data_IF_156358800001
#
_entry.id   IF_156358800001
#
_cell.length_a   1.000
_cell.length_b   1.000
_cell.length_c   1.000
_cell.angle_alpha   90.00
_cell.angle_beta   90.00
_cell.angle_gamma   90.00
#
_symmetry.space_group_name_H-M   'P 1'
#
loop_
_entity.id
_entity.type
_entity.pdbx_description
1 polymer ?
#
# COMPACT_ATOMS: atom_id res chain seq x y z
N UNK A 1 -4.84 11.14 6.62
CA UNK A 1 -2.90 11.09 6.55
C UNK A 1 -2.24 11.74 5.41
N UNK A 2 -1.15 12.57 5.83
CA UNK A 2 -0.38 13.49 5.68
C UNK A 2 -0.05 13.37 4.44
N UNK A 3 0.66 12.14 3.86
CA UNK A 3 0.98 11.83 2.37
C UNK A 3 0.10 12.21 1.40
N UNK A 4 -1.10 11.87 1.76
CA UNK A 4 -1.81 11.45 0.57
C UNK A 4 -2.32 12.91 -0.21
N UNK A 5 -1.95 14.11 0.44
CA UNK A 5 -2.52 15.49 -0.20
C UNK A 5 -1.15 15.13 -1.02
N UNK A 6 0.05 15.15 -1.32
CA UNK A 6 1.53 15.21 -1.65
C UNK A 6 1.34 14.38 -3.12
N UNK A 7 0.70 13.33 -3.26
CA UNK A 7 0.67 12.84 -4.52
C UNK A 7 -0.89 12.48 -4.48
N UNK A 8 -1.19 13.04 -5.62
CA UNK A 8 -2.70 13.13 -6.72
C UNK A 8 -3.24 12.08 -6.73
N UNK A 9 -3.31 11.24 -5.58
CA UNK A 9 -4.56 10.36 -5.74
C UNK A 9 -5.71 10.78 -5.15
N UNK A 10 -6.61 11.12 -5.98
CA UNK A 10 -7.93 11.62 -5.82
C UNK A 10 -8.98 10.70 -4.87
N UNK A 11 -8.54 9.16 -4.55
CA UNK A 11 -9.38 7.86 -3.92
C UNK A 11 -9.67 8.28 -2.30
N UNK A 12 -10.32 8.75 -1.57
CA UNK A 12 -10.87 8.45 -0.41
C UNK A 12 -10.80 7.01 0.15
N UNK A 13 -10.34 6.98 1.13
CA UNK A 13 -10.28 5.70 2.37
C UNK A 13 -11.97 4.88 2.19
N UNK A 14 -12.68 5.63 2.31
CA UNK A 14 -14.33 5.48 1.87
C UNK A 14 -14.67 5.04 0.26
N UNK A 15 -13.84 5.63 -0.55
CA UNK A 15 -13.69 5.38 -1.95
C UNK A 15 -13.34 4.05 -1.89
N UNK A 16 -12.17 3.50 -1.72
CA UNK A 16 -11.17 2.73 -1.73
C UNK A 16 -12.13 1.23 -0.87
N UNK A 17 -12.50 1.37 0.36
CA UNK A 17 -13.28 0.33 0.38
C UNK A 17 -14.63 0.05 0.52
N UNK A 18 -15.30 1.37 -0.35
CA UNK A 18 -16.84 1.38 -1.23
C UNK A 18 -16.17 0.19 -2.11
N UNK A 19 -15.18 0.33 -3.01
CA UNK A 19 -14.67 -0.31 -4.30
C UNK A 19 -14.31 -2.18 -3.47
N UNK A 20 -13.99 -2.39 -2.85
CA UNK A 20 -13.78 -3.52 -2.15
C UNK A 20 -15.28 -4.34 -1.90
N UNK A 21 -16.01 -3.52 -1.20
CA UNK A 21 -17.20 -3.87 -0.93
C UNK A 21 -18.02 -4.17 -2.02
N UNK A 22 -17.81 -3.90 -3.25
CA UNK A 22 -18.53 -4.19 -4.32
C UNK A 22 -17.94 -4.74 -4.98
N UNK A 23 -16.25 -5.50 -5.05
CA UNK A 23 -15.72 -6.30 -5.44
C UNK A 23 -15.88 -7.32 -4.95
N UNK A 24 -16.32 -7.63 -3.63
CA UNK A 24 -16.87 -8.66 -2.38
C UNK A 24 -18.24 -9.14 -2.97
N UNK A 25 -19.65 -8.18 -3.25
CA UNK A 25 -20.50 -7.76 -3.74
C UNK A 25 -20.76 -8.94 -4.93
N UNK A 26 -19.51 -8.70 -6.05
CA UNK A 26 -19.98 -9.17 -7.11
C UNK A 26 -18.56 -10.66 -7.47
N UNK A 27 -18.17 -10.72 -5.86
CA UNK A 27 -17.61 -12.26 -5.87
C UNK A 27 -16.45 -12.61 -6.90
N UNK A 28 -15.44 -11.38 -6.66
CA UNK A 28 -14.50 -11.31 -7.01
C UNK A 28 -13.59 -12.35 -6.28
N UNK A 29 -12.67 -13.38 -6.97
CA UNK A 29 -12.42 -14.34 -6.06
C UNK A 29 -11.02 -13.99 -5.88
N UNK A 30 -9.79 -12.94 -6.11
CA UNK A 30 -8.77 -12.58 -5.63
C UNK A 30 -9.21 -10.97 -5.79
N UNK A 31 -8.68 -9.83 -4.97
CA UNK A 31 -8.00 -8.36 -4.21
C UNK A 31 -6.77 -8.55 -4.77
N UNK A 32 -6.51 -7.21 -5.34
CA UNK A 32 -5.12 -6.67 -5.56
C UNK A 32 -4.89 -5.62 -5.10
N UNK A 33 -3.88 -5.00 -4.28
CA UNK A 33 -4.17 -3.79 -4.34
C UNK A 33 -2.47 -3.21 -4.19
N UNK A 34 -2.10 -2.35 -4.76
CA UNK A 34 -0.49 -1.44 -5.02
C UNK A 34 -0.46 -0.62 -4.36
N UNK A 35 0.62 -0.57 -3.40
CA UNK A 35 1.02 0.17 -2.48
C UNK A 35 2.55 0.79 -3.14
N UNK A 36 2.78 1.63 -3.33
CA UNK A 36 4.59 2.34 -3.23
C UNK A 36 5.05 2.68 -1.98
N UNK A 37 6.42 2.06 -1.60
CA UNK A 37 7.01 2.23 -0.09
C UNK A 37 8.25 3.02 -0.50
N UNK A 38 8.64 3.88 -0.32
CA UNK A 38 9.75 4.85 -0.25
C UNK A 38 9.72 5.98 -0.70
N UNK A 39 8.56 6.54 -0.90
CA UNK A 39 8.00 7.84 -1.14
C UNK A 39 8.81 8.88 -0.70
N UNK A 40 9.49 9.88 -1.32
CA UNK A 40 10.21 11.03 -0.55
C UNK A 40 9.22 11.07 0.51
N UNK A 41 10.12 11.71 1.60
CA UNK A 41 9.38 11.77 3.10
C UNK A 41 7.79 11.02 3.51
N UNK A 42 7.88 10.18 3.12
CA UNK A 42 7.44 9.05 3.70
C UNK A 42 7.57 8.65 4.62
N UNK A 43 6.59 8.82 6.21
CA UNK A 43 6.88 8.81 7.79
C UNK A 43 6.16 6.91 7.97
N UNK A 44 6.77 6.63 8.95
CA UNK A 44 6.62 5.08 9.72
C UNK A 44 5.35 5.24 9.86
N UNK A 45 3.98 6.28 10.06
CA UNK A 45 3.32 6.00 10.43
C UNK A 45 2.22 6.43 9.49
N UNK A 46 2.41 6.69 7.90
CA UNK A 46 2.23 6.54 7.01
C UNK A 46 2.58 4.94 6.52
N UNK A 47 2.73 3.79 6.41
CA UNK A 47 3.21 2.40 6.53
C UNK A 47 2.55 1.75 7.16
N UNK A 48 1.93 2.68 8.63
CA UNK A 48 0.66 2.03 9.93
C UNK A 48 -0.14 2.36 9.18
N UNK A 49 -0.59 3.63 8.51
CA UNK A 49 -1.72 3.91 7.86
C UNK A 49 -2.27 2.89 6.56
N UNK A 50 -1.43 2.65 5.74
CA UNK A 50 -1.33 1.51 4.88
C UNK A 50 -1.90 0.24 5.26
N UNK A 51 -1.26 -0.31 6.11
CA UNK A 51 -1.38 -1.73 7.11
C UNK A 51 -2.53 -1.44 7.91
N UNK A 52 -3.14 -0.26 8.22
CA UNK A 52 -4.78 -0.61 8.87
C UNK A 52 -5.80 -0.15 7.67
N UNK A 53 -5.34 0.56 6.58
CA UNK A 53 -6.32 0.32 5.36
C UNK A 53 -6.60 -0.87 4.68
N UNK A 54 -5.57 -1.69 4.54
CA UNK A 54 -5.95 -3.13 4.63
C UNK A 54 -6.42 -3.72 5.45
N UNK A 55 -6.48 -3.94 6.84
CA UNK A 55 -6.99 -5.00 7.37
C UNK A 55 -8.31 -4.36 7.47
N UNK A 56 -8.36 -2.66 7.49
CA UNK A 56 -10.38 -3.00 6.95
C UNK A 56 -11.15 -3.40 5.64
N UNK A 57 -9.94 -3.52 4.37
CA UNK A 57 -10.59 -3.55 3.47
C UNK A 57 -10.22 -5.33 3.57
N UNK A 58 -9.81 -6.20 4.60
CA UNK A 58 -9.24 -7.35 4.62
C UNK A 58 -11.16 -7.65 5.75
N UNK A 59 -11.34 -7.07 6.36
CA UNK A 59 -12.52 -7.18 6.96
C UNK A 59 -13.89 -6.62 6.06
N UNK A 60 -13.63 -6.40 5.17
CA UNK A 60 -15.15 -6.30 3.96
C UNK A 60 -15.13 -7.34 3.21
N UNK A 61 -13.34 -7.85 2.75
CA UNK A 61 -13.23 -8.76 2.02
C UNK A 61 -12.75 -10.09 2.37
N UNK A 62 -13.71 -11.33 2.48
CA UNK A 62 -13.07 -12.44 3.72
C UNK A 62 -12.55 -13.05 2.70
N UNK A 63 -12.72 -13.06 1.21
CA UNK A 63 -11.69 -13.51 0.29
C UNK A 63 -10.15 -13.76 0.32
N UNK A 64 -9.60 -14.33 -0.46
CA UNK A 64 -7.79 -13.95 -1.21
C UNK A 64 -7.37 -12.49 -1.33
N UNK A 65 -7.14 -11.80 -1.00
CA UNK A 65 -6.26 -10.23 -0.43
C UNK A 65 -4.77 -10.93 -0.37
N UNK A 66 -4.28 -10.12 -1.77
CA UNK A 66 -2.55 -9.58 -1.93
C UNK A 66 -2.53 -8.09 -1.81
N UNK A 67 -1.20 -7.91 -1.63
CA UNK A 67 -0.95 -6.69 -1.87
C UNK A 67 0.81 -7.14 -2.19
N UNK A 68 0.55 -5.85 -2.97
CA UNK A 68 2.22 -5.58 -3.72
C UNK A 68 2.75 -4.20 -3.44
N UNK A 69 3.88 -4.68 -2.65
CA UNK A 69 4.64 -3.13 -2.14
C UNK A 69 5.68 -3.03 -2.84
N UNK A 70 5.58 -2.00 -3.79
CA UNK A 70 6.49 -1.55 -4.89
C UNK A 70 7.73 -0.80 -4.30
N UNK A 71 8.79 -0.98 -4.36
CA UNK A 71 9.77 0.36 -4.06
C UNK A 71 9.55 1.75 -5.00
N UNK A 72 9.21 2.80 -4.87
CA UNK A 72 9.08 4.03 -5.60
C UNK A 72 10.24 4.27 -6.19
N UNK A 73 10.36 4.29 -7.45
CA UNK A 73 11.33 4.85 -8.44
C UNK A 73 11.25 5.86 -8.79
N UNK A 74 12.02 6.83 -8.44
CA UNK A 74 12.02 8.33 -9.02
C UNK A 74 12.41 8.08 -10.83
N UNK A 75 11.01 8.85 -11.39
CA UNK A 75 11.37 8.22 -12.95
C UNK A 75 11.96 10.24 -12.93
N UNK A 76 12.80 9.92 -14.64
CA UNK A 76 13.19 10.87 -15.16
C UNK A 76 12.31 11.68 -15.50
N UNK A 77 12.30 13.10 -15.70
CA UNK A 77 11.36 14.32 -15.70
C UNK A 77 10.25 14.31 -14.75
N UNK A 78 10.71 13.70 -13.90
CA UNK A 78 9.41 14.13 -12.75
C UNK A 78 10.07 15.31 -11.41
N UNK A 79 9.08 15.97 -10.85
CA UNK A 79 9.81 16.85 -9.75
C UNK A 79 10.56 16.53 -8.70
N UNK A 80 10.55 15.20 -8.63
CA UNK A 80 11.41 14.55 -7.69
C UNK A 80 13.00 13.86 -8.50
N UNK A 81 13.09 14.48 -9.38
CA UNK A 81 14.19 13.93 -10.72
C UNK A 81 15.55 13.99 -9.52
N UNK A 82 16.05 14.61 -8.64
CA UNK A 82 16.58 14.95 -7.64
C UNK A 82 16.44 13.96 -5.57
N UNK A 83 15.53 13.71 -6.02
CA UNK A 83 15.42 12.91 -4.91
C UNK A 83 15.79 11.45 -4.63
N UNK A 84 16.97 11.81 -3.58
CA UNK A 84 17.71 10.20 -3.55
C UNK A 84 16.61 9.46 -2.98
N UNK A 85 16.76 7.68 -3.49
CA UNK A 85 16.02 7.29 -3.38
C UNK A 85 16.43 6.40 -2.06
N UNK A 86 15.19 6.49 -1.12
CA UNK A 86 15.30 5.56 -0.03
C UNK A 86 16.60 4.47 0.06
N UNK A 87 16.75 4.79 1.20
CA UNK A 87 17.85 3.63 1.34
C UNK A 87 16.42 2.39 1.59
N UNK A 88 17.60 1.16 0.81
CA UNK A 88 17.19 0.10 0.68
C UNK A 88 16.25 -1.02 1.76
N UNK A 89 17.52 -0.92 3.07
CA UNK A 89 16.80 -1.64 4.06
C UNK A 89 16.07 -0.62 4.89
N UNK A 90 15.70 0.41 4.49
CA UNK A 90 14.41 0.94 5.21
C UNK A 90 13.18 0.45 4.36
N UNK A 91 13.34 -0.14 2.85
CA UNK A 91 12.73 -0.71 2.03
C UNK A 91 12.10 -1.70 2.96
N UNK A 92 13.36 -2.15 2.87
CA UNK A 92 12.73 -3.92 3.77
C UNK A 92 12.76 -3.67 4.63
N UNK A 93 12.96 -3.26 5.56
CA UNK A 93 12.12 -2.62 6.84
C UNK A 93 10.54 -2.23 6.75
N UNK A 94 10.48 -1.80 6.02
CA UNK A 94 9.15 -1.46 5.78
C UNK A 94 8.04 -2.37 5.22
N UNK A 95 8.63 -3.18 4.48
CA UNK A 95 8.09 -4.40 3.41
C UNK A 95 7.76 -5.64 4.98
N UNK A 96 9.09 -5.27 5.65
CA UNK A 96 8.94 -6.39 6.95
C UNK A 96 8.13 -6.23 7.86
N UNK A 97 7.71 -4.77 8.03
CA UNK A 97 6.93 -4.70 8.85
C UNK A 97 5.02 -4.60 8.35
N UNK A 98 4.85 -4.49 7.09
CA UNK A 98 3.98 -4.63 6.36
C UNK A 98 3.35 -6.29 6.34
N UNK A 99 4.43 -6.99 6.29
CA UNK A 99 4.23 -8.38 6.07
C UNK A 99 3.52 -8.97 7.71
N UNK A 100 4.59 -8.74 8.74
CA UNK A 100 4.31 -9.13 10.08
C UNK A 100 2.86 -8.58 10.67
N UNK A 101 2.48 -7.56 10.07
CA UNK A 101 1.46 -7.25 10.29
C UNK A 101 -0.25 -7.17 9.39
N UNK A 102 0.23 -7.62 8.07
CA UNK A 102 -0.94 -8.50 7.04
C UNK A 102 -0.95 -10.23 6.99
N UNK A 103 0.15 -10.89 7.52
CA UNK A 103 0.05 -12.50 6.93
C UNK A 103 -0.52 -12.79 8.12
N UNK A 104 -0.75 -12.71 9.18
CA UNK A 104 -1.68 -13.19 10.40
C UNK A 104 -2.96 -12.75 9.81
N UNK A 105 -3.78 -11.54 9.53
CA UNK A 105 -5.05 -11.76 9.18
C UNK A 105 -5.19 -12.21 7.40
N UNK A 106 -4.36 -12.91 6.99
CA UNK A 106 -4.86 -13.80 5.48
C UNK A 106 -4.53 -13.17 4.54
N UNK A 107 -3.63 -12.00 5.03
CA UNK A 107 -3.17 -11.16 3.56
C UNK A 107 -1.68 -11.32 3.15
N UNK A 108 -1.88 -11.81 2.19
CA UNK A 108 -0.09 -12.11 1.15
C UNK A 108 0.64 -10.67 1.04
N UNK A 109 1.39 -10.22 1.20
CA UNK A 109 2.52 -9.21 0.78
C UNK A 109 3.60 -9.67 0.07
N UNK A 110 3.42 -9.04 -1.40
CA UNK A 110 4.55 -9.36 -2.40
C UNK A 110 5.45 -7.90 -2.91
N UNK A 111 6.71 -8.52 -3.06
CA UNK A 111 7.56 -7.02 -3.16
C UNK A 111 8.10 -7.60 -4.44
N UNK A 112 8.09 -6.81 -5.60
CA UNK A 112 8.56 -6.79 -6.76
C UNK A 112 10.55 -6.48 -6.30
N UNK A 113 11.45 -7.23 -5.81
CA UNK A 113 12.58 -7.32 -5.56
C UNK A 113 13.40 -6.00 -7.22
#
# INVERSE_FOLDING_TARGET
MRLRNIINKPQSDEQILHAVSLATKYNFPQLKMYFMVGQPLEQEQDIEAIADLVLHAKKLYPRNMVINATPYVPKAHTTFQWSAMTDPETIKHRIAYLTGRLNPHGVTVRSDS
#
